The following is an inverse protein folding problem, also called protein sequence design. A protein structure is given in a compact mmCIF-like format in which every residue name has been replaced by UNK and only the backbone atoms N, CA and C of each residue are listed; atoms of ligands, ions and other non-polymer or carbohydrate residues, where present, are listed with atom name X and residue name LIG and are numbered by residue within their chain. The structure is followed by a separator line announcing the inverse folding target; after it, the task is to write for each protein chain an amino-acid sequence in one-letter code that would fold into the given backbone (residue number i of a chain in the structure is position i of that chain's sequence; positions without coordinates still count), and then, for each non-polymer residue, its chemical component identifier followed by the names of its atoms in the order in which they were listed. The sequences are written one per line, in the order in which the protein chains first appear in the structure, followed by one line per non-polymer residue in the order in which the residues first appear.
data_IF_092702785220
#
_entry.id   IF_092702785220
#
_cell.length_a   1.000
_cell.length_b   1.000
_cell.length_c   1.000
_cell.angle_alpha   90.00
_cell.angle_beta   90.00
_cell.angle_gamma   90.00
#
_symmetry.space_group_name_H-M   'P 1'
#
loop_
_entity.id
_entity.type
_entity.pdbx_description
1 polymer ?
#
# COMPACT_ATOMS: atom_id res chain seq x y z
N UNK A 1 -2.73 -19.94 -8.89
CA UNK A 1 -1.90 -19.90 -7.91
C UNK A 1 -1.32 -20.97 -7.47
N UNK A 2 0.03 -21.21 -7.73
CA UNK A 2 1.05 -22.26 -7.10
C UNK A 2 1.51 -21.70 -5.83
N UNK A 3 1.05 -23.38 -5.10
CA UNK A 3 1.24 -22.80 -3.54
C UNK A 3 2.98 -22.75 -3.25
N UNK A 4 2.88 -21.19 -2.78
CA UNK A 4 4.55 -21.15 -2.45
C UNK A 4 5.06 -21.61 -1.36
N UNK A 5 6.06 -22.79 -1.34
CA UNK A 5 6.43 -23.52 -0.44
C UNK A 5 6.91 -22.66 0.54
N UNK A 6 6.89 -21.76 1.25
CA UNK A 6 7.32 -21.21 2.50
C UNK A 6 6.54 -21.46 3.47
N UNK A 7 8.03 -21.97 4.62
CA UNK A 7 7.44 -22.85 6.19
C UNK A 7 6.74 -21.60 6.62
N UNK A 8 5.93 -22.25 7.58
CA UNK A 8 5.13 -21.81 8.50
C UNK A 8 6.02 -20.68 8.96
N UNK A 9 5.57 -19.24 9.93
CA UNK A 9 6.46 -18.23 10.71
C UNK A 9 5.55 -17.45 11.08
N UNK A 10 5.68 -17.01 12.55
CA UNK A 10 4.83 -15.60 12.98
C UNK A 10 4.44 -14.48 12.12
N UNK A 11 5.75 -14.59 11.51
CA UNK A 11 5.83 -13.41 10.53
C UNK A 11 5.19 -13.35 9.18
N UNK A 12 4.93 -14.32 8.78
CA UNK A 12 3.92 -14.70 7.49
C UNK A 12 2.34 -14.78 7.71
N UNK A 13 2.01 -13.70 6.75
CA UNK A 13 0.89 -13.29 6.27
C UNK A 13 0.11 -14.91 5.52
N UNK A 14 -1.30 -15.60 6.69
CA UNK A 14 -1.43 -17.03 6.32
C UNK A 14 -2.33 -17.18 4.87
N UNK A 15 -3.79 -15.87 5.58
CA UNK A 15 -4.83 -15.60 4.46
C UNK A 15 -4.80 -15.18 3.81
N UNK A 16 -4.38 -13.38 3.92
CA UNK A 16 -4.32 -12.41 2.94
C UNK A 16 -3.01 -12.23 2.66
N UNK A 17 -2.99 -11.79 1.03
CA UNK A 17 -2.51 -11.72 0.32
C UNK A 17 -1.09 -10.58 0.70
N UNK A 18 -0.08 -10.72 0.96
CA UNK A 18 0.27 -9.48 1.61
C UNK A 18 1.97 -9.68 2.36
N UNK A 19 2.59 -8.74 2.60
CA UNK A 19 4.46 -8.85 2.94
C UNK A 19 4.75 -7.48 3.51
N UNK A 20 5.27 -8.06 4.42
CA UNK A 20 5.89 -6.31 4.82
C UNK A 20 7.37 -6.75 4.51
N UNK A 21 7.94 -5.31 4.27
CA UNK A 21 9.31 -5.22 4.37
C UNK A 21 9.94 -5.50 5.27
N UNK A 22 11.21 -5.32 5.39
CA UNK A 22 12.23 -5.85 6.81
C UNK A 22 12.84 -4.55 7.51
N UNK A 23 12.95 -3.60 6.64
CA UNK A 23 13.28 -2.34 7.57
C UNK A 23 12.74 -1.66 7.91
N UNK A 24 12.38 -1.23 9.28
CA UNK A 24 11.72 -0.22 9.98
C UNK A 24 12.28 1.31 9.44
N UNK A 25 11.27 2.18 9.29
CA UNK A 25 11.34 3.63 9.11
C UNK A 25 11.18 4.25 10.10
N UNK A 26 12.44 4.95 10.68
CA UNK A 26 12.13 5.70 11.83
C UNK A 26 12.76 6.95 11.13
N UNK A 27 12.86 7.74 10.43
CA UNK A 27 13.55 9.11 9.34
C UNK A 27 12.53 9.54 8.53
N UNK A 28 12.72 10.55 7.53
CA UNK A 28 12.41 10.58 6.77
C UNK A 28 12.91 10.24 5.44
N UNK A 29 11.57 9.18 4.70
CA UNK A 29 12.00 8.01 3.71
C UNK A 29 10.79 8.50 2.77
N UNK A 30 11.80 8.20 1.32
CA UNK A 30 10.85 8.24 0.16
C UNK A 30 11.02 7.07 -0.51
N UNK A 31 10.07 6.62 -1.40
CA UNK A 31 10.21 5.35 -2.42
C UNK A 31 9.36 5.59 -3.36
N UNK A 32 9.56 5.08 -4.79
CA UNK A 32 8.19 4.85 -5.90
C UNK A 32 8.31 3.51 -6.21
N UNK A 33 7.47 3.39 -6.43
CA UNK A 33 6.49 1.62 -6.50
C UNK A 33 5.59 1.92 -8.31
N UNK A 34 6.43 0.94 -9.16
CA UNK A 34 5.35 0.70 -10.04
C UNK A 34 4.53 -0.25 -10.00
N UNK A 35 2.95 -0.41 -10.02
CA UNK A 35 2.18 -1.55 -9.69
C UNK A 35 1.37 -1.54 -11.26
N UNK A 36 0.75 -2.69 -10.98
CA UNK A 36 -0.22 -3.58 -12.02
C UNK A 36 -1.01 -3.66 -11.74
N UNK A 37 -2.49 -4.09 -11.84
CA UNK A 37 -4.23 -5.08 -11.15
C UNK A 37 -4.49 -4.39 -9.95
N UNK A 38 -4.70 -4.56 -8.77
CA UNK A 38 -5.21 -4.29 -7.60
C UNK A 38 -3.97 -4.32 -6.59
N UNK A 39 -3.09 -3.10 -6.47
CA UNK A 39 -2.60 -3.67 -5.17
C UNK A 39 -2.30 -2.45 -4.45
N UNK A 40 -2.28 -2.72 -3.17
CA UNK A 40 -2.32 -1.90 -1.79
C UNK A 40 -0.98 -1.46 -1.34
N UNK A 41 -0.64 -0.58 -1.38
CA UNK A 41 0.68 0.27 -1.14
C UNK A 41 0.24 0.77 0.18
N UNK A 42 1.28 0.12 1.14
CA UNK A 42 0.80 0.97 2.72
C UNK A 42 2.33 0.66 3.60
N UNK A 43 2.07 1.35 4.67
CA UNK A 43 3.12 1.29 5.78
C UNK A 43 2.31 0.78 6.77
N UNK A 44 3.16 0.25 8.24
CA UNK A 44 2.34 -0.62 9.39
C UNK A 44 3.63 -0.56 10.09
N UNK A 45 2.67 -0.74 11.54
CA UNK A 45 3.72 -1.31 12.83
C UNK A 45 4.06 -2.64 12.49
N UNK A 46 5.40 -3.32 13.14
CA UNK A 46 5.14 -4.72 12.99
C UNK A 46 4.06 -5.51 13.71
N UNK A 47 3.41 -4.92 14.76
CA UNK A 47 2.58 -5.52 15.65
C UNK A 47 1.44 -5.95 14.98
N UNK A 48 1.09 -5.75 13.57
CA UNK A 48 -0.08 -5.76 12.43
C UNK A 48 -0.60 -7.85 12.77
N UNK A 49 -1.25 -7.82 13.13
CA UNK A 49 -2.13 -9.04 13.00
C UNK A 49 -2.11 -9.75 11.80
N UNK A 50 -0.99 -10.91 11.94
CA UNK A 50 -0.57 -12.11 10.22
C UNK A 50 -1.34 -13.08 10.35
N UNK A 51 -2.50 -13.12 11.22
CA UNK A 51 -3.12 -14.63 11.12
C UNK A 51 -4.35 -14.78 11.17
N UNK A 52 -5.12 -15.38 9.98
CA UNK A 52 -6.20 -15.93 10.34
C UNK A 52 -7.38 -14.83 8.95
N UNK A 53 -8.79 -14.98 9.17
CA UNK A 53 -9.60 -14.72 8.38
C UNK A 53 -10.33 -13.42 8.77
N UNK A 54 -9.42 -12.26 9.34
CA UNK A 54 -10.27 -11.12 10.04
C UNK A 54 -9.61 -9.99 8.98
N UNK A 55 -10.21 -8.83 9.31
CA UNK A 55 -10.23 -7.43 8.25
C UNK A 55 -8.68 -6.82 9.16
N UNK A 56 -8.72 -6.97 10.70
CA UNK A 56 -7.61 -6.70 11.37
C UNK A 56 -5.91 -7.12 10.75
N UNK A 57 -6.05 -8.49 9.97
CA UNK A 57 -5.24 -8.71 9.37
C UNK A 57 -4.39 -7.94 7.86
N UNK A 58 -5.91 -7.34 7.31
CA UNK A 58 -5.42 -6.48 5.68
C UNK A 58 -4.96 -4.66 5.91
N UNK A 59 -3.98 -4.45 5.35
CA UNK A 59 -3.68 -3.36 5.67
C UNK A 59 -4.64 -1.92 5.36
N UNK A 60 -4.61 -1.08 5.98
CA UNK A 60 -5.69 -0.24 6.18
C UNK A 60 -7.30 -0.46 7.39
N UNK A 61 -7.50 -1.74 7.40
CA UNK A 61 -8.45 -2.26 8.23
C UNK A 61 -8.16 -2.15 9.39
N UNK A 62 -7.17 -1.95 10.67
CA UNK A 62 -6.98 -1.66 11.33
C UNK A 62 -6.88 -0.60 11.72
N UNK A 63 -6.46 -0.34 13.00
CA UNK A 63 -5.43 1.10 13.56
C UNK A 63 -3.54 0.99 13.20
N UNK A 64 -3.30 0.21 13.03
CA UNK A 64 -1.64 -0.36 12.96
C UNK A 64 -1.23 -0.04 11.30
N UNK A 65 -2.03 0.32 10.78
CA UNK A 65 -1.74 0.30 9.12
C UNK A 65 -2.42 1.34 8.61
N UNK A 66 -1.73 2.21 7.39
CA UNK A 66 -1.89 3.52 6.62
C UNK A 66 -1.73 2.55 5.31
N UNK A 67 -2.69 2.54 4.40
CA UNK A 67 -2.72 2.00 2.53
C UNK A 67 -3.61 2.99 2.01
N UNK A 68 -2.81 3.00 0.67
CA UNK A 68 -3.12 3.43 -0.40
C UNK A 68 -3.31 2.19 -1.57
N UNK A 69 -4.84 2.16 -1.51
CA UNK A 69 -4.99 1.13 -2.78
C UNK A 69 -4.98 1.56 -4.11
N UNK A 70 -4.40 1.28 -5.21
CA UNK A 70 -4.66 1.13 -6.67
C UNK A 70 -5.01 0.66 -7.45
N UNK A 71 -6.11 1.00 -8.20
CA UNK A 71 -6.89 -0.25 -9.28
C UNK A 71 -6.96 0.80 -10.29
N UNK A 72 -7.95 0.49 -11.40
CA UNK A 72 -8.45 0.93 -12.39
C UNK A 72 -9.44 1.52 -12.47
N UNK A 73 -10.13 1.72 -11.41
CA UNK A 73 -11.29 2.93 -10.34
C UNK A 73 -10.38 3.70 -10.16
N UNK A 74 -9.26 4.28 -10.00
CA UNK A 74 -8.30 4.95 -9.26
C UNK A 74 -7.89 4.63 -8.13
N UNK A 75 -7.96 5.75 -7.10
CA UNK A 75 -7.52 5.48 -5.70
C UNK A 75 -8.17 5.59 -4.30
N UNK A 76 -7.89 4.60 -3.63
CA UNK A 76 -8.48 5.15 -2.29
C UNK A 76 -7.53 4.80 -1.16
N UNK A 77 -7.58 5.64 0.19
CA UNK A 77 -6.79 5.67 1.44
C UNK A 77 -7.63 4.91 2.09
N UNK A 78 -7.41 3.88 2.91
CA UNK A 78 -7.47 3.10 3.92
C UNK A 78 -7.39 3.31 5.56
N UNK A 79 -7.60 3.28 6.24
CA UNK A 79 -7.29 3.59 7.84
C UNK A 79 -8.31 3.26 8.78
N UNK A 80 -7.74 1.86 9.70
CA UNK A 80 -8.81 1.72 10.87
C UNK A 80 -10.33 1.62 10.27
N UNK A 81 -10.49 0.51 9.47
CA UNK A 81 -11.58 -0.11 8.51
C UNK A 81 -12.23 1.07 8.10
N UNK A 82 -12.18 2.47 7.49
CA UNK A 82 -12.61 3.56 6.98
C UNK A 82 -11.79 3.44 6.05
N UNK A 83 -12.30 3.61 4.23
CA UNK A 83 -11.87 3.74 3.22
C UNK A 83 -12.58 4.97 2.68
N UNK A 84 -11.63 5.91 2.05
CA UNK A 84 -11.90 7.35 1.62
C UNK A 84 -11.33 7.39 0.07
N UNK A 85 -12.21 7.33 -1.10
CA UNK A 85 -12.11 7.37 -1.96
C UNK A 85 -11.90 8.55 -2.55
N UNK A 86 -10.34 8.88 -3.58
CA UNK A 86 -10.01 9.97 -4.27
C UNK A 86 -10.09 10.61 -5.35
N UNK A 87 -11.10 11.66 -5.43
CA UNK A 87 -11.69 12.09 -6.65
C UNK A 87 -11.13 12.61 -7.12
N UNK A 88 -9.74 12.49 -8.00
CA UNK A 88 -8.87 13.11 -8.64
C UNK A 88 -9.44 13.37 -10.13
N UNK A 89 -9.53 14.90 -10.40
CA UNK A 89 -10.18 15.39 -11.49
C UNK A 89 -9.29 14.72 -13.19
N UNK A 90 -7.98 13.77 -12.76
CA UNK A 90 -7.58 13.80 -13.89
C UNK A 90 -7.06 11.60 -14.30
N UNK A 91 -8.21 11.13 -13.49
CA UNK A 91 -8.72 9.90 -14.54
C UNK A 91 -9.26 9.73 -15.72
N UNK A 92 -8.65 10.05 -16.52
CA UNK A 92 -8.83 9.53 -18.22
C UNK A 92 -9.09 8.51 -18.16
N UNK A 93 -10.54 7.83 -17.80
CA UNK A 93 -11.03 6.33 -17.94
C UNK A 93 -10.57 6.11 -19.06
N UNK A 94 -10.00 6.02 -19.94
CA UNK A 94 -9.79 5.25 -20.69
C UNK A 94 -10.24 3.46 -20.65
N UNK A 95 -11.28 3.28 -21.18
CA UNK A 95 -12.04 2.05 -21.19
C UNK A 95 -11.36 1.41 -22.30
N UNK A 96 -10.13 0.75 -22.05
CA UNK A 96 -9.64 -0.22 -22.99
C UNK A 96 -9.48 -1.65 -21.72
N UNK A 97 -9.75 -3.01 -22.38
CA UNK A 97 -9.17 -4.29 -21.33
C UNK A 97 -7.95 -4.35 -21.42
N UNK A 98 -7.18 -3.25 -20.51
CA UNK A 98 -5.19 -3.81 -20.30
C UNK A 98 -5.73 -3.53 -18.71
N UNK A 99 -4.88 -4.34 -18.15
CA UNK A 99 -4.68 -4.12 -16.65
C UNK A 99 -4.25 -2.98 -16.36
N UNK A 100 -4.92 -2.42 -15.49
CA UNK A 100 -4.32 -0.60 -15.18
C UNK A 100 -3.17 -0.79 -14.46
N UNK A 101 -2.52 0.22 -14.74
CA UNK A 101 -0.92 0.30 -13.95
C UNK A 101 -0.59 1.47 -14.01
N UNK A 102 0.30 1.79 -12.73
CA UNK A 102 0.84 3.59 -12.62
C UNK A 102 2.03 3.35 -11.65
N UNK A 103 2.26 4.03 -11.44
CA UNK A 103 3.21 4.89 -10.41
C UNK A 103 3.25 5.59 -9.29
N UNK A 104 3.41 5.47 -7.92
CA UNK A 104 2.96 6.17 -7.12
C UNK A 104 4.23 6.34 -5.96
N UNK A 105 4.34 7.50 -5.55
CA UNK A 105 5.06 7.60 -4.41
C UNK A 105 4.56 7.51 -2.78
N UNK A 106 5.39 7.11 -2.21
CA UNK A 106 4.88 7.52 -0.79
C UNK A 106 6.54 8.04 -0.17
N UNK A 107 5.82 9.41 0.93
CA UNK A 107 6.69 9.95 1.76
C UNK A 107 6.28 9.79 3.27
N UNK A 108 7.34 9.34 4.09
CA UNK A 108 7.27 9.42 5.03
C UNK A 108 8.02 10.42 6.16
N UNK A 109 7.50 11.35 6.76
CA UNK A 109 8.19 11.98 7.67
C UNK A 109 7.65 11.98 9.46
N UNK A 110 8.57 10.93 9.84
CA UNK A 110 8.69 9.93 11.29
C UNK A 110 8.39 11.21 12.19
N UNK A 111 9.30 12.13 12.16
CA UNK A 111 9.50 13.29 13.44
C UNK A 111 7.85 14.52 12.99
N UNK A 112 7.80 14.05 11.70
CA UNK A 112 6.68 15.24 11.48
C UNK A 112 5.16 14.60 11.98
N UNK A 113 5.92 13.59 11.97
CA UNK A 113 4.02 12.24 12.15
C UNK A 113 3.26 12.42 11.07
N UNK A 114 3.91 12.50 9.30
CA UNK A 114 2.84 12.48 8.40
C UNK A 114 3.39 11.40 7.39
N UNK A 115 2.32 10.97 6.65
CA UNK A 115 2.73 10.24 5.48
C UNK A 115 2.06 10.48 4.31
N UNK A 116 2.71 10.79 3.36
CA UNK A 116 1.99 11.09 2.20
C UNK A 116 2.36 10.35 0.92
N UNK A 117 1.12 10.25 0.25
CA UNK A 117 0.96 9.66 -1.09
C UNK A 117 0.59 10.32 -2.42
N UNK A 118 1.66 9.89 -3.69
CA UNK A 118 1.13 10.74 -4.70
C UNK A 118 1.15 9.83 -6.03
N UNK A 119 0.50 10.19 -6.96
CA UNK A 119 0.58 9.59 -8.15
C UNK A 119 1.84 10.07 -8.55
N UNK A 120 2.59 9.49 -9.28
CA UNK A 120 3.84 9.59 -10.91
C UNK A 120 3.40 9.88 -12.10
N UNK A 121 3.36 11.24 -12.42
CA UNK A 121 2.69 11.26 -14.05
C UNK A 121 3.86 12.63 -14.62
N UNK A 122 4.60 12.02 -15.97
CA UNK A 122 5.71 12.86 -16.21
C UNK A 122 6.73 13.36 -15.36
N UNK A 123 7.06 12.64 -14.51
CA UNK A 123 7.93 12.89 -13.36
C UNK A 123 7.65 14.58 -12.74
N UNK A 124 6.01 13.76 -12.20
CA UNK A 124 5.74 15.12 -11.53
C UNK A 124 4.82 14.71 -10.40
N UNK A 125 5.01 14.66 -9.15
CA UNK A 125 4.18 14.27 -8.13
C UNK A 125 2.74 15.44 -7.81
N UNK A 126 2.05 14.15 -8.31
CA UNK A 126 0.54 14.78 -7.83
C UNK A 126 0.12 14.05 -6.35
N UNK A 127 -0.08 15.35 -5.52
CA UNK A 127 -0.73 14.96 -4.15
C UNK A 127 -1.92 13.72 -4.18
N UNK A 128 -2.34 12.95 -3.32
CA UNK A 128 -3.09 12.30 -3.45
C UNK A 128 -3.76 12.22 -2.18
N UNK A 129 -2.93 11.74 -1.36
CA UNK A 129 -3.45 12.17 0.75
C UNK A 129 -2.27 12.02 1.56
N UNK A 130 -2.79 12.94 2.28
CA UNK A 130 -1.33 12.95 3.43
C UNK A 130 -2.47 12.69 4.42
N UNK A 131 -1.82 11.50 5.58
CA UNK A 131 -2.49 11.48 6.68
C UNK A 131 -1.40 11.92 7.66
N UNK A 132 -2.02 12.33 8.63
CA UNK A 132 -1.39 13.16 9.93
C UNK A 132 -1.16 12.23 11.19
N UNK A 133 -0.68 11.86 11.56
CA UNK A 133 -0.56 10.97 13.11
C UNK A 133 0.64 10.72 14.03
N UNK A 134 0.95 10.95 15.27
CA UNK A 134 1.64 10.53 15.84
C UNK A 134 2.18 8.99 15.92
N UNK A 135 3.37 8.97 15.07
CA UNK A 135 3.71 7.25 15.04
C UNK A 135 4.76 7.44 16.24
N UNK A 136 4.24 5.94 16.68
CA UNK A 136 4.50 5.51 18.38
C UNK A 136 5.94 4.58 18.22
N UNK A 137 6.10 3.84 16.82
CA UNK A 137 6.73 2.63 16.69
C UNK A 137 7.41 2.86 15.47
N UNK A 138 8.42 2.10 15.27
CA UNK A 138 8.94 2.09 13.54
C UNK A 138 7.99 1.34 12.56
N UNK A 139 7.60 2.11 11.07
CA UNK A 139 6.53 1.86 10.04
C UNK A 139 7.26 0.88 9.44
N UNK A 140 6.52 -0.17 8.50
CA UNK A 140 7.41 -0.86 7.44
C UNK A 140 6.70 -1.13 6.51
N UNK A 141 7.42 -0.40 5.30
CA UNK A 141 6.25 -0.30 4.16
C UNK A 141 6.06 -1.88 3.81
N UNK A 142 4.80 -2.33 3.53
CA UNK A 142 3.80 -3.36 2.62
C UNK A 142 3.21 -3.14 1.68
N UNK A 143 2.66 -4.39 1.13
CA UNK A 143 2.01 -4.40 0.18
C UNK A 143 1.30 -5.29 0.12
N UNK A 144 -0.31 -5.21 -0.49
CA UNK A 144 -0.95 -6.34 -0.82
C UNK A 144 -1.72 -6.22 -1.89
N UNK A 145 -1.98 -7.34 -2.18
CA UNK A 145 -2.56 -7.72 -3.76
C UNK A 145 -4.32 -8.62 -3.79
N UNK A 146 -4.64 -8.09 -4.32
CA UNK A 146 -6.49 -8.87 -4.35
C UNK A 146 -6.49 -9.80 -4.32
N UNK A 147 -7.00 -11.12 -4.15
CA UNK A 147 -7.02 -12.30 -4.50
C UNK A 147 -8.09 -12.63 -5.58
N UNK A 148 -9.14 -11.81 -5.97
CA UNK A 148 -9.26 -11.89 -7.10
C UNK A 148 -8.98 -11.14 -7.95
N UNK A 149 -7.60 -10.69 -7.84
CA UNK A 149 -6.78 -9.96 -9.72
C UNK A 149 -6.26 -10.84 -9.30
N UNK A 150 -5.85 -11.11 -11.21
CA UNK A 150 -5.02 -12.20 -11.27
C UNK A 150 -3.65 -11.16 -12.08
N UNK A 151 -2.71 -11.62 -12.25
CA UNK A 151 -1.25 -10.27 -12.72
C UNK A 151 -1.07 -8.91 -12.21
N UNK A 152 -1.54 -8.98 -10.66
CA UNK A 152 -1.81 -7.74 -10.10
C UNK A 152 -0.07 -8.16 -9.43
N UNK A 153 0.68 -6.95 -9.85
CA UNK A 153 2.21 -6.96 -9.66
C UNK A 153 2.42 -5.63 -8.86
N UNK A 154 4.05 -5.12 -8.14
CA UNK A 154 4.38 -4.35 -7.54
C UNK A 154 5.80 -4.33 -7.76
N UNK A 155 6.52 -3.16 -8.32
CA UNK A 155 8.23 -3.30 -8.70
C UNK A 155 8.48 -2.10 -8.08
N UNK A 156 9.84 -2.03 -7.38
CA UNK A 156 10.51 -1.26 -6.52
C UNK A 156 10.80 -0.17 -7.79
N UNK A 157 11.28 1.51 -7.38
CA UNK A 157 12.10 2.11 -9.23
C UNK A 157 13.66 2.15 -8.25
N UNK A 158 14.28 2.73 -8.98
CA UNK A 158 15.70 3.17 -9.13
C UNK A 158 15.27 4.41 -8.47
N UNK A 159 15.92 5.16 -7.56
CA UNK A 159 16.24 6.22 -8.03
C UNK A 159 17.44 6.85 -8.16
#
# INVERSE_FOLDING_TARGET
MEDQSYPDHPDRFDYWSQLLCRTGLTGRCYWEVEWRGEVNVSVSYRGIRRKGYSDDCWFGYNDQSWSLRCSDKGYSVCHNNTETRITSSSTSSSSSSSSSSGRVAVYVDCPAGSLSFYRVSSDTLIHLHTFSTTFTEPLYPGFGFWFRSSGSSVSLCPL
#
